data_IF_335472281322
#
_entry.id   IF_335472281322
#
_cell.length_a   1.000
_cell.length_b   1.000
_cell.length_c   1.000
_cell.angle_alpha   90.00
_cell.angle_beta   90.00
_cell.angle_gamma   90.00
#
_symmetry.space_group_name_H-M   'P 1'
#
loop_
_entity.id
_entity.type
_entity.pdbx_description
1 polymer ?
#
# COMPACT_ATOMS: atom_id res chain seq x y z
N UNK A 1 -7.77 -26.50 -15.97
CA UNK A 1 -8.51 -25.65 -15.37
C UNK A 1 -8.95 -25.41 -14.26
N UNK A 2 -8.07 -24.68 -13.56
CA UNK A 2 -8.19 -24.46 -11.73
C UNK A 2 -9.02 -22.80 -12.11
N UNK A 3 -9.32 -22.17 -12.06
CA UNK A 3 -10.07 -21.02 -12.13
C UNK A 3 -9.54 -20.76 -10.72
N UNK A 4 -8.30 -19.77 -11.04
CA UNK A 4 -7.56 -19.25 -9.59
C UNK A 4 -8.70 -18.17 -9.26
N UNK A 5 -9.33 -18.46 -7.72
CA UNK A 5 -10.22 -17.51 -6.49
C UNK A 5 -8.71 -16.93 -6.26
N UNK A 6 -9.04 -15.50 -6.49
CA UNK A 6 -8.99 -14.86 -5.57
C UNK A 6 -8.87 -14.59 -3.84
N UNK A 7 -8.15 -14.70 -2.97
CA UNK A 7 -9.04 -14.42 -1.75
C UNK A 7 -7.74 -13.78 -0.89
N UNK A 8 -8.91 -13.64 0.56
CA UNK A 8 -8.66 -12.42 1.65
C UNK A 8 -7.49 -13.79 2.06
N UNK A 9 -6.11 -13.19 2.30
CA UNK A 9 -5.23 -13.79 3.15
C UNK A 9 -5.72 -13.54 4.47
N UNK A 10 -4.48 -14.73 5.57
CA UNK A 10 -4.40 -14.00 7.05
C UNK A 10 -3.27 -13.10 6.89
N UNK A 11 -2.84 -12.21 7.85
CA UNK A 11 -1.66 -11.31 8.12
C UNK A 11 -0.86 -11.84 7.86
N UNK A 12 -0.74 -12.84 8.09
CA UNK A 12 0.91 -13.67 8.24
C UNK A 12 1.18 -13.98 6.72
N UNK A 13 0.19 -14.63 6.25
CA UNK A 13 0.64 -14.31 4.72
C UNK A 13 0.94 -13.66 3.89
N UNK A 14 0.25 -12.28 4.46
CA UNK A 14 0.04 -11.15 3.11
C UNK A 14 1.83 -10.47 3.89
N UNK A 15 1.99 -10.59 5.23
CA UNK A 15 3.43 -10.27 5.26
C UNK A 15 4.53 -10.86 5.10
N UNK A 16 4.20 -12.24 4.36
CA UNK A 16 5.29 -12.82 4.17
C UNK A 16 5.55 -13.02 2.48
N UNK A 17 4.54 -12.43 1.89
CA UNK A 17 3.88 -12.18 0.75
C UNK A 17 4.92 -10.81 0.38
N UNK A 18 4.65 -9.85 0.86
CA UNK A 18 5.27 -8.30 1.20
C UNK A 18 6.44 -8.61 0.98
N UNK A 19 6.94 -9.17 2.22
CA UNK A 19 8.65 -9.75 2.35
C UNK A 19 9.23 -10.69 1.03
N UNK A 20 8.42 -10.79 0.72
CA UNK A 20 9.19 -11.70 -0.50
C UNK A 20 9.01 -11.09 -2.22
N UNK A 21 8.25 -10.44 -2.39
CA UNK A 21 7.72 -9.09 -3.47
C UNK A 21 9.12 -8.38 -3.69
N UNK A 22 9.43 -8.20 -4.56
CA UNK A 22 10.43 -7.03 -4.78
C UNK A 22 10.52 -6.08 -5.52
N UNK A 23 9.31 -5.14 -5.50
CA UNK A 23 8.91 -3.66 -5.93
C UNK A 23 9.38 -2.83 -5.63
N UNK A 24 9.79 -3.05 -3.78
CA UNK A 24 10.25 -2.58 -2.72
C UNK A 24 11.96 -1.73 -3.13
N UNK A 25 12.38 -2.66 -3.85
CA UNK A 25 14.00 -2.62 -4.89
C UNK A 25 13.56 -1.75 -5.65
N UNK A 26 12.46 -1.54 -6.01
CA UNK A 26 12.72 -0.82 -7.95
C UNK A 26 12.71 0.80 -7.39
N UNK A 27 13.48 1.38 -8.20
CA UNK A 27 13.87 3.02 -8.12
C UNK A 27 12.74 3.70 -8.58
N UNK A 28 12.08 4.67 -7.44
CA UNK A 28 11.28 5.75 -8.19
C UNK A 28 11.54 7.03 -9.02
N UNK A 29 10.46 7.30 -10.25
CA UNK A 29 11.07 7.82 -11.34
C UNK A 29 9.97 8.30 -11.53
N UNK A 30 10.26 10.38 -11.49
CA UNK A 30 9.32 11.22 -11.56
C UNK A 30 8.87 10.93 -12.87
N UNK A 31 7.65 11.33 -13.19
CA UNK A 31 6.93 10.89 -14.55
C UNK A 31 7.08 9.63 -15.09
N UNK A 32 7.54 8.61 -15.15
CA UNK A 32 8.08 7.07 -15.52
C UNK A 32 7.52 5.92 -14.44
N UNK A 33 7.93 6.36 -12.96
CA UNK A 33 7.53 4.64 -12.52
C UNK A 33 7.46 5.64 -11.14
N UNK A 34 6.00 6.01 -10.73
CA UNK A 34 5.60 6.49 -9.71
C UNK A 34 4.76 5.66 -8.32
N UNK A 35 4.63 6.10 -7.13
CA UNK A 35 3.24 5.14 -6.05
C UNK A 35 2.57 4.32 -6.92
N UNK A 36 2.06 5.05 -7.66
CA UNK A 36 0.75 4.14 -8.58
C UNK A 36 1.51 2.62 -9.60
N UNK A 37 2.87 2.93 -9.66
CA UNK A 37 3.16 1.96 -10.39
C UNK A 37 4.04 0.86 -9.70
N UNK A 38 4.22 1.48 -8.51
CA UNK A 38 4.41 0.43 -6.92
C UNK A 38 3.19 -0.60 -6.65
N UNK A 39 2.08 0.48 -6.60
CA UNK A 39 0.81 -0.01 -6.07
C UNK A 39 0.35 -1.05 -7.07
N UNK A 40 0.39 -0.45 -8.02
CA UNK A 40 0.03 -1.50 -9.48
C UNK A 40 1.04 -2.36 -9.22
N UNK A 41 1.70 -2.48 -9.31
CA UNK A 41 2.88 -3.96 -9.57
C UNK A 41 2.82 -4.94 -8.19
N UNK A 42 2.54 -4.55 -7.01
CA UNK A 42 2.16 -5.29 -5.58
C UNK A 42 1.12 -6.00 -5.73
N UNK A 43 0.12 -4.99 -6.61
CA UNK A 43 -1.67 -6.00 -6.69
C UNK A 43 -1.42 -7.56 -7.76
N UNK A 44 -0.61 -6.66 -9.04
CA UNK A 44 -0.50 -7.78 -9.52
C UNK A 44 0.22 -9.03 -9.08
N UNK A 45 1.06 -8.94 -9.07
CA UNK A 45 2.04 -9.87 -7.80
C UNK A 45 1.10 -10.82 -6.82
N UNK A 46 0.45 -10.10 -6.54
CA UNK A 46 -0.46 -10.81 -5.16
C UNK A 46 -1.51 -11.50 -5.27
N UNK A 47 -2.30 -10.93 -6.84
CA UNK A 47 -3.25 -11.67 -7.50
C UNK A 47 -2.88 -12.89 -8.16
N UNK A 48 -0.78 -13.10 -8.84
CA UNK A 48 -0.85 -14.14 -8.81
C UNK A 48 -0.49 -15.55 -7.74
N UNK A 49 -0.06 -15.07 -6.82
CA UNK A 49 -0.26 -15.97 -5.78
C UNK A 49 -1.63 -15.90 -4.91
N UNK A 50 -2.79 -15.51 -5.91
CA UNK A 50 -3.96 -15.73 -5.40
C UNK A 50 -4.36 -15.01 -4.33
N UNK A 51 -3.73 -14.33 -3.74
CA UNK A 51 -4.12 -12.35 -3.33
C UNK A 51 -4.61 -11.57 -3.56
N UNK A 52 -6.51 -11.50 -2.60
CA UNK A 52 -7.21 -9.97 -3.07
C UNK A 52 -6.47 -8.77 -2.62
N UNK A 53 -5.64 -8.10 -3.43
CA UNK A 53 -5.02 -6.58 -2.99
C UNK A 53 -5.93 -5.88 -3.64
N UNK A 54 -5.59 -4.93 -2.99
CA UNK A 54 -6.66 -3.44 -3.07
C UNK A 54 -5.90 -2.36 -3.42
N UNK A 55 -5.92 -1.69 -4.12
CA UNK A 55 -5.19 -0.16 -4.82
C UNK A 55 -5.99 0.69 -3.73
N UNK A 56 -5.29 1.52 -3.09
CA UNK A 56 -5.63 2.64 -2.58
C UNK A 56 -5.44 4.25 -2.49
N UNK A 57 -5.85 5.04 -2.45
CA UNK A 57 -5.51 6.11 -3.04
C UNK A 57 -5.74 7.35 -1.96
N UNK A 58 -4.67 7.79 -1.01
CA UNK A 58 -4.60 8.93 0.11
C UNK A 58 -4.39 10.33 -0.62
N UNK A 59 -5.78 11.07 -0.39
CA UNK A 59 -6.07 12.39 -1.20
C UNK A 59 -5.66 13.41 0.05
N UNK A 60 -4.93 14.79 -0.47
CA UNK A 60 -4.60 15.29 -0.20
C UNK A 60 -4.95 16.78 -0.66
N UNK A 61 -5.56 18.11 0.38
CA UNK A 61 -5.82 19.00 -0.47
C UNK A 61 -5.10 19.35 -1.42
N UNK A 62 -4.09 18.81 -2.38
CA UNK A 62 -3.04 19.48 -3.52
C UNK A 62 -2.75 18.00 -3.71
N UNK A 63 -3.10 17.19 -3.89
CA UNK A 63 -2.37 16.29 -4.34
C UNK A 63 -3.08 14.35 -3.84
N UNK A 64 -1.99 13.55 -4.23
CA UNK A 64 -2.80 12.65 -3.77
C UNK A 64 -1.48 11.36 -3.61
N UNK A 65 -1.69 10.04 -2.86
CA UNK A 65 -0.59 8.57 -2.94
C UNK A 65 -1.25 8.20 -3.24
N UNK A 66 -0.52 6.39 -3.75
CA UNK A 66 -1.13 5.38 -4.19
C UNK A 66 -0.41 4.43 -3.19
N UNK A 67 -1.13 3.83 -2.48
CA UNK A 67 -0.69 2.69 -1.61
C UNK A 67 -1.54 1.00 -1.95
N UNK A 68 -1.54 0.16 -0.71
CA UNK A 68 -1.73 -1.02 -1.15
C UNK A 68 -2.92 -1.20 0.41
N UNK A 69 -4.18 -2.11 0.21
CA UNK A 69 -4.40 -2.83 1.33
C UNK A 69 -4.84 -4.53 1.16
N UNK A 70 -4.58 -4.92 1.86
CA UNK A 70 -5.10 -6.49 2.42
C UNK A 70 -6.49 -6.61 3.00
N UNK A 71 -7.60 -6.84 2.70
CA UNK A 71 -9.03 -7.60 4.22
C UNK A 71 -8.01 -9.24 4.46
N UNK A 72 -7.13 -8.78 5.57
CA UNK A 72 -6.61 -9.89 5.88
C UNK A 72 -8.33 -10.74 7.20
N UNK A 73 -7.86 -12.12 6.92
CA UNK A 73 -9.19 -12.82 7.23
C UNK A 73 -9.07 -12.60 9.33
N UNK A 74 -8.27 -12.75 9.81
CA UNK A 74 -7.83 -12.31 11.46
C UNK A 74 -7.35 -10.89 11.44
N UNK A 75 -7.57 -10.10 10.98
CA UNK A 75 -6.78 -8.96 11.46
C UNK A 75 -7.65 -7.44 10.88
N UNK A 76 -8.46 -7.61 9.96
CA UNK A 76 -8.48 -6.94 9.49
C UNK A 76 -8.45 -6.17 7.91
N UNK A 77 -8.59 -4.57 7.77
CA UNK A 77 -8.29 -3.88 6.73
C UNK A 77 -6.55 -3.44 7.24
N UNK A 78 -5.58 -4.42 6.46
CA UNK A 78 -4.06 -3.95 6.27
C UNK A 78 -3.28 -2.80 5.37
N UNK A 79 -3.20 -1.20 5.80
CA UNK A 79 -2.88 -0.68 4.53
C UNK A 79 -0.84 -0.75 4.90
N UNK A 80 -0.50 -0.67 3.27
CA UNK A 80 1.39 -0.88 3.16
C UNK A 80 1.39 0.10 2.27
N UNK A 81 2.66 0.79 2.78
CA UNK A 81 3.44 1.60 1.49
C UNK A 81 4.30 0.28 0.63
N UNK A 82 4.08 0.06 -0.55
CA UNK A 82 4.38 -0.63 -1.32
C UNK A 82 5.65 -0.26 -2.00
N UNK A 83 6.53 0.66 -1.84
CA UNK A 83 7.48 1.34 -1.84
C UNK A 83 8.81 1.06 -0.84
N UNK A 84 8.41 0.46 -0.09
CA UNK A 84 9.52 0.64 0.95
C UNK A 84 8.89 -0.50 2.31
N UNK A 85 7.82 -1.73 1.75
CA UNK A 85 7.37 -2.89 2.72
C UNK A 85 6.61 -2.21 4.13
N UNK A 86 6.14 -0.83 4.58
CA UNK A 86 6.01 -0.65 5.27
C UNK A 86 4.47 -0.71 5.73
N UNK A 87 4.32 -0.85 7.22
CA UNK A 87 2.80 -0.59 7.22
C UNK A 87 2.43 0.88 7.38
N UNK A 88 0.68 0.46 7.45
CA UNK A 88 0.61 1.84 7.44
C UNK A 88 -0.89 1.91 8.08
N UNK A 89 -1.45 3.34 8.96
CA UNK A 89 -2.24 3.23 9.46
C UNK A 89 -2.60 4.72 9.45
N UNK A 90 -3.08 4.98 8.01
CA UNK A 90 -4.03 5.96 7.72
C UNK A 90 -5.37 6.25 8.36
N UNK A 91 -4.75 7.48 8.77
CA UNK A 91 -6.20 8.31 9.60
C UNK A 91 -6.35 9.89 9.35
N UNK A 92 -7.80 10.35 8.48
CA UNK A 92 -8.31 11.50 8.33
C UNK A 92 -7.87 12.82 9.03
N UNK A 93 -7.03 13.84 8.66
CA UNK A 93 -6.50 14.77 9.32
C UNK A 93 -5.18 14.81 10.05
N UNK A 94 -4.33 13.62 9.70
CA UNK A 94 -3.27 13.56 10.10
C UNK A 94 -2.29 13.82 9.00
N UNK A 95 -1.25 13.80 9.13
CA UNK A 95 -0.27 13.87 7.64
C UNK A 95 0.05 12.42 7.91
N UNK A 96 0.22 12.03 6.07
CA UNK A 96 0.33 10.83 5.73
C UNK A 96 1.94 10.38 6.13
N UNK A 97 2.98 10.88 6.40
CA UNK A 97 4.36 10.69 6.75
C UNK A 97 4.18 10.22 8.14
N UNK A 98 3.06 10.44 8.69
CA UNK A 98 3.14 10.20 10.19
C UNK A 98 2.80 8.84 10.27
N UNK A 99 1.82 8.38 9.60
CA UNK A 99 1.33 7.54 10.03
C UNK A 99 1.67 6.03 9.15
N UNK A 100 3.03 5.83 9.02
CA UNK A 100 3.82 4.92 8.21
C UNK A 100 4.91 4.42 9.51
N UNK A 101 4.90 2.91 9.84
CA UNK A 101 4.91 2.36 11.16
C UNK A 101 6.13 1.84 10.05
N UNK A 102 7.61 1.48 11.63
CA UNK A 102 7.68 2.31 12.55
C UNK A 102 7.92 3.93 12.95
N UNK A 103 7.33 4.07 13.37
CA UNK A 103 7.36 5.52 13.83
C UNK A 103 9.22 5.58 14.52
N UNK A 104 10.21 6.27 14.46
CA UNK A 104 10.50 7.83 13.70
C UNK A 104 11.81 7.13 12.61
N UNK A 105 11.27 7.75 11.78
CA UNK A 105 12.50 8.11 10.39
C UNK A 105 12.37 8.50 9.08
N UNK A 106 10.67 8.53 9.00
CA UNK A 106 10.03 9.16 7.00
C UNK A 106 10.43 10.61 7.83
N UNK A 107 11.01 11.44 6.60
CA UNK A 107 11.26 12.93 6.53
C UNK A 107 9.68 13.10 6.74
N UNK A 108 9.59 14.66 7.08
CA UNK A 108 7.93 15.34 6.86
C UNK A 108 8.46 15.98 5.35
N UNK A 109 7.60 15.82 5.05
CA UNK A 109 7.72 16.51 3.14
C UNK A 109 7.53 17.87 3.88
N UNK A 110 7.97 18.58 2.30
CA UNK A 110 7.83 20.16 1.80
C UNK A 110 6.49 20.76 1.31
N UNK A 111 5.68 19.49 1.21
CA UNK A 111 4.26 19.85 0.75
C UNK A 111 2.85 19.65 2.68
N UNK A 112 1.94 19.64 2.23
CA UNK A 112 0.76 19.47 3.17
C UNK A 112 0.28 17.84 2.61
N UNK A 113 0.51 16.89 3.42
CA UNK A 113 0.37 15.65 3.45
C UNK A 113 -0.96 15.57 4.31
N UNK A 114 -1.39 16.34 5.33
CA UNK A 114 -2.96 16.11 5.61
C UNK A 114 -3.58 15.28 5.01
N UNK A 115 -4.28 14.39 5.54
CA UNK A 115 -4.97 12.99 4.38
C UNK A 115 -6.54 14.04 5.35
N UNK A 116 -7.60 13.89 3.59
CA UNK A 116 -8.37 14.42 3.60
C UNK A 116 -9.57 12.87 2.96
N UNK A 117 -9.27 12.68 2.28
CA UNK A 117 -9.89 11.26 1.83
C UNK A 117 -9.09 9.45 1.71
N UNK A 118 -9.82 8.65 1.62
CA UNK A 118 -9.02 7.28 1.47
C UNK A 118 -10.09 6.68 0.70
N UNK A 119 -9.53 6.14 -0.42
CA UNK A 119 -10.41 5.84 -1.33
C UNK A 119 -9.85 4.06 -1.19
N UNK A 120 -10.93 2.85 -1.59
CA UNK A 120 -9.94 1.08 -1.36
C UNK A 120 -10.74 0.96 -2.80
N UNK A 121 -10.19 0.05 -3.16
CA UNK A 121 -10.34 -0.31 -5.07
C UNK A 121 -10.28 -1.45 -5.36
N UNK A 122 -11.24 -2.18 -4.90
CA UNK A 122 -10.57 -3.70 -5.73
C UNK A 122 -11.09 -4.51 -6.84
#
# INVERSE_FOLDING_TARGET
WHGYTIKDPTYNRMMSFIGEDKTDKKRYVEGKYTCSHFAMDVCNNAEEEGFRCAFAIILYAEGGHAIIAFNTIDEGLIYIEPQGDELVEPEIGKSYYQCVIPEPGREKPDYDDTIEEILVIW
#
